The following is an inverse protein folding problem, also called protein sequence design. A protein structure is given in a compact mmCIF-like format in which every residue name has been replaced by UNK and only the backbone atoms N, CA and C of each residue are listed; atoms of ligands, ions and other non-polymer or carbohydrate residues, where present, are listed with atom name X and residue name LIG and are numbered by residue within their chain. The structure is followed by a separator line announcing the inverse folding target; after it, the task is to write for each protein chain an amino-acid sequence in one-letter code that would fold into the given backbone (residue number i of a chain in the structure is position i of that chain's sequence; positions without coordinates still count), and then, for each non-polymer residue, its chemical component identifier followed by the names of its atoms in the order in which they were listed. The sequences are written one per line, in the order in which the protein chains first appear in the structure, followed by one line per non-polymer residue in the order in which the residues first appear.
data_IF_473287709371
#
_entry.id   IF_473287709371
#
_cell.length_a   1.000
_cell.length_b   1.000
_cell.length_c   1.000
_cell.angle_alpha   90.00
_cell.angle_beta   90.00
_cell.angle_gamma   90.00
#
_symmetry.space_group_name_H-M   'P 1'
#
loop_
_entity.id
_entity.type
_entity.pdbx_description
1 polymer ?
#
# COMPACT_ATOMS: atom_id res chain seq x y z
N UNK A 1 -18.67 1.33 7.41
CA UNK A 1 -18.93 1.34 5.62
C UNK A 1 -18.05 1.30 4.71
N UNK A 2 -17.99 -0.01 3.70
CA UNK A 2 -16.98 -0.09 2.99
C UNK A 2 -16.52 1.08 2.15
N UNK A 3 -15.61 2.31 2.08
CA UNK A 3 -15.51 2.93 1.24
C UNK A 3 -15.51 2.43 0.00
N UNK A 4 -16.09 3.53 -1.28
CA UNK A 4 -16.15 2.64 -2.64
C UNK A 4 -14.68 2.74 -2.78
N UNK A 5 -13.71 2.91 -2.37
CA UNK A 5 -12.41 2.83 -3.31
C UNK A 5 -12.09 1.51 -2.55
N UNK A 6 -12.69 1.06 -1.59
CA UNK A 6 -11.68 -0.15 -1.28
C UNK A 6 -12.32 -1.48 -2.00
N UNK A 7 -13.74 -1.05 -2.09
CA UNK A 7 -14.37 -2.21 -3.18
C UNK A 7 -14.30 -1.64 -4.53
N UNK A 8 -13.61 -0.85 -5.50
CA UNK A 8 -13.35 -0.99 -6.63
C UNK A 8 -12.23 -1.49 -6.15
N UNK A 9 -11.10 -1.31 -5.46
CA UNK A 9 -10.04 -1.92 -5.55
C UNK A 9 -10.01 -3.27 -5.90
N UNK A 10 -10.76 -3.81 -4.89
CA UNK A 10 -11.25 -5.42 -5.00
C UNK A 10 -11.76 -5.70 -5.87
N UNK A 11 -12.64 -4.81 -6.53
CA UNK A 11 -12.94 -5.51 -8.08
C UNK A 11 -11.82 -5.66 -9.08
N UNK A 12 -11.04 -4.99 -9.27
CA UNK A 12 -9.94 -4.74 -10.12
C UNK A 12 -8.91 -5.63 -9.32
N UNK A 13 -8.62 -6.41 -8.64
CA UNK A 13 -7.94 -7.70 -7.82
C UNK A 13 -8.75 -8.71 -7.98
N UNK A 14 -10.13 -8.45 -8.34
CA UNK A 14 -10.66 -9.94 -8.32
C UNK A 14 -10.44 -11.01 -9.40
N UNK A 15 -9.93 -10.79 -10.41
CA UNK A 15 -9.44 -11.57 -11.52
C UNK A 15 -7.84 -12.15 -11.52
N UNK A 16 -7.49 -11.73 -10.32
CA UNK A 16 -6.23 -11.95 -9.57
C UNK A 16 -6.02 -13.20 -7.92
N UNK A 17 -7.85 -13.85 -7.89
CA UNK A 17 -8.34 -14.22 -6.61
C UNK A 17 -8.83 -15.39 -7.33
N UNK A 18 -8.48 -15.64 -8.50
CA UNK A 18 -8.40 -17.09 -8.86
C UNK A 18 -7.68 -17.77 -9.56
N UNK A 19 -6.19 -17.41 -8.76
CA UNK A 19 -5.17 -18.12 -9.01
C UNK A 19 -4.30 -18.02 -7.41
N UNK A 20 -3.76 -19.40 -7.04
CA UNK A 20 -3.11 -19.43 -5.98
C UNK A 20 -1.36 -18.90 -5.93
N UNK A 21 -1.51 -17.81 -5.07
CA UNK A 21 -0.40 -16.77 -4.76
C UNK A 21 0.74 -17.22 -5.98
N UNK A 22 0.60 -17.32 -7.43
CA UNK A 22 1.61 -17.86 -8.73
C UNK A 22 2.19 -16.45 -8.91
N UNK A 23 1.17 -15.14 -9.20
CA UNK A 23 1.70 -14.15 -9.70
C UNK A 23 1.80 -12.86 -8.16
N UNK A 24 2.90 -11.86 -8.42
CA UNK A 24 3.22 -10.71 -7.51
C UNK A 24 1.84 -10.21 -7.25
N UNK A 25 0.61 -9.51 -8.09
CA UNK A 25 -0.87 -9.26 -7.69
C UNK A 25 -1.54 -10.06 -6.99
N UNK A 26 -1.57 -12.22 -6.98
CA UNK A 26 -1.70 -12.41 -6.03
C UNK A 26 -1.20 -12.22 -4.95
N UNK A 27 -0.46 -12.52 -4.49
CA UNK A 27 0.49 -11.99 -3.45
C UNK A 27 -0.61 -11.10 -2.73
N UNK A 28 -0.09 -9.85 -3.75
CA UNK A 28 -0.52 -8.83 -3.09
C UNK A 28 -2.38 -8.88 -2.67
N UNK A 29 -2.80 -10.11 -2.99
CA UNK A 29 -4.20 -9.78 -2.81
C UNK A 29 -4.79 -10.56 -1.56
N UNK A 30 -3.68 -11.28 -1.51
CA UNK A 30 -3.96 -12.55 -0.34
C UNK A 30 -3.37 -11.36 0.86
N UNK A 31 -2.19 -10.89 0.95
CA UNK A 31 -1.66 -10.04 2.11
C UNK A 31 -2.93 -8.79 2.67
N UNK A 32 -3.36 -8.26 1.33
CA UNK A 32 -4.43 -7.45 2.00
C UNK A 32 -5.27 -7.63 2.43
N UNK A 33 -6.03 -9.10 2.26
CA UNK A 33 -7.21 -9.92 3.73
C UNK A 33 -6.71 -10.25 4.87
N UNK A 34 -5.03 -10.34 4.91
CA UNK A 34 -5.13 -10.81 6.06
C UNK A 34 -5.14 -9.42 7.49
N UNK A 35 -4.98 -8.28 7.03
CA UNK A 35 -5.56 -7.60 8.04
C UNK A 35 -6.61 -6.19 7.26
N UNK A 36 -7.73 -5.58 7.93
CA UNK A 36 -8.03 -4.62 7.17
C UNK A 36 -7.45 -3.32 7.69
N UNK A 37 -6.57 -2.90 8.24
CA UNK A 37 -5.91 -1.58 7.95
C UNK A 37 -5.00 -1.82 7.19
N UNK A 38 -4.51 -2.57 6.10
CA UNK A 38 -3.45 -2.74 5.13
C UNK A 38 -4.18 -2.05 3.82
N UNK A 39 -3.46 -0.90 3.28
CA UNK A 39 -4.20 0.30 2.44
C UNK A 39 -3.19 -0.65 1.22
N UNK A 40 -1.91 -0.97 1.33
CA UNK A 40 -0.90 -1.18 0.41
C UNK A 40 -0.30 -2.44 0.83
N UNK A 41 0.01 -3.38 -0.05
CA UNK A 41 1.56 -4.34 -0.23
C UNK A 41 2.10 -4.28 -1.10
N UNK A 42 3.63 -3.84 -1.22
CA UNK A 42 4.34 -4.16 -2.02
C UNK A 42 4.85 -5.63 -1.92
N UNK A 43 5.21 -6.25 -3.16
CA UNK A 43 5.64 -7.80 -2.89
C UNK A 43 6.65 -7.62 -4.25
N UNK A 44 7.99 -8.17 -3.46
CA UNK A 44 8.98 -8.91 -4.43
C UNK A 44 9.94 -10.50 -4.22
N UNK A 45 10.74 -10.36 -5.40
CA UNK A 45 11.10 -11.59 -4.64
C UNK A 45 12.90 -11.54 -5.62
N UNK A 46 13.31 -10.93 -4.32
CA UNK A 46 15.34 -10.69 -4.48
C UNK A 46 15.52 -11.62 -4.82
N UNK A 47 15.25 -13.18 -4.34
CA UNK A 47 15.87 -14.25 -4.92
C UNK A 47 14.49 -15.77 -5.20
N UNK A 48 14.84 -16.47 -6.31
CA UNK A 48 14.34 -17.52 -6.59
C UNK A 48 13.42 -18.00 -5.25
N UNK A 49 12.18 -18.31 -5.53
CA UNK A 49 11.42 -19.03 -4.22
C UNK A 49 11.56 -18.33 -2.97
N UNK A 50 12.16 -17.30 -3.31
CA UNK A 50 11.69 -16.30 -1.66
C UNK A 50 10.67 -14.72 -2.11
N UNK A 51 9.87 -14.63 -1.59
CA UNK A 51 8.58 -13.38 -1.73
C UNK A 51 8.89 -13.09 -0.21
N UNK A 52 9.01 -11.40 -0.41
CA UNK A 52 9.36 -10.65 0.47
C UNK A 52 7.77 -9.65 0.79
N UNK A 53 7.16 -9.71 1.65
CA UNK A 53 5.97 -8.78 1.24
C UNK A 53 6.09 -7.51 2.42
N UNK A 54 5.41 -5.99 1.89
CA UNK A 54 5.68 -4.72 2.97
C UNK A 54 4.39 -4.51 2.47
N UNK A 55 3.74 -4.57 3.59
CA UNK A 55 2.61 -4.41 4.23
C UNK A 55 2.86 -2.38 4.48
N UNK A 56 1.92 -1.71 4.52
CA UNK A 56 1.92 -0.57 4.39
C UNK A 56 0.40 -0.28 4.87
N UNK A 57 0.49 0.35 6.50
CA UNK A 57 -1.07 0.63 6.89
C UNK A 57 -1.82 2.22 7.14
N UNK A 58 -2.90 2.22 6.94
CA UNK A 58 -3.40 3.52 7.09
C UNK A 58 -2.62 4.34 8.26
N UNK A 59 -2.21 3.94 9.50
CA UNK A 59 -1.73 4.40 10.36
C UNK A 59 -0.16 4.10 10.77
N UNK A 60 0.33 4.15 8.99
CA UNK A 60 1.99 3.77 8.94
C UNK A 60 2.66 2.59 9.08
N UNK A 61 3.46 2.70 9.60
CA UNK A 61 4.45 1.04 9.75
C UNK A 61 3.82 -0.03 10.70
N UNK A 62 3.87 -1.02 9.75
CA UNK A 62 3.15 -2.29 10.48
C UNK A 62 4.19 -2.75 11.61
N UNK A 63 3.87 -3.46 13.14
CA UNK A 63 3.86 -3.51 14.06
C UNK A 63 4.20 -5.11 13.45
N UNK A 64 4.88 -5.99 14.99
CA UNK A 64 5.24 -7.07 14.72
C UNK A 64 3.98 -8.15 14.73
N UNK A 65 2.78 -7.69 15.52
CA UNK A 65 2.00 -8.49 15.19
C UNK A 65 0.64 -8.88 13.57
N UNK A 66 1.04 -7.53 13.03
CA UNK A 66 0.68 -7.05 11.73
C UNK A 66 1.19 -8.18 10.74
N UNK A 67 2.70 -8.16 11.21
CA UNK A 67 3.37 -8.68 10.48
C UNK A 67 3.49 -10.33 10.54
N UNK A 68 3.52 -10.31 11.31
CA UNK A 68 3.13 -12.36 11.57
C UNK A 68 1.76 -12.76 10.98
N UNK A 69 0.69 -11.99 11.50
CA UNK A 69 -0.54 -12.22 10.45
C UNK A 69 -0.54 -12.35 9.31
N UNK A 70 0.31 -11.39 8.58
CA UNK A 70 0.32 -11.45 7.06
C UNK A 70 1.14 -12.37 6.78
N UNK A 71 2.21 -13.02 7.29
CA UNK A 71 3.16 -13.66 7.01
C UNK A 71 2.44 -15.17 7.28
N UNK A 72 1.88 -15.42 8.28
CA UNK A 72 0.86 -17.06 8.34
C UNK A 72 -0.10 -16.71 7.26
N UNK A 73 -0.63 -15.79 7.22
CA UNK A 73 -2.13 -16.10 6.43
C UNK A 73 -1.37 -16.43 4.68
N UNK A 74 -0.21 -15.51 4.59
CA UNK A 74 0.39 -16.03 3.02
C UNK A 74 1.28 -17.42 2.62
N UNK A 75 1.65 -17.53 4.13
CA UNK A 75 2.16 -19.30 4.74
C UNK A 75 1.70 -20.08 4.40
N UNK A 76 0.25 -19.80 4.49
CA UNK A 76 -0.91 -21.34 4.35
C UNK A 76 -0.61 -21.97 3.28
N UNK A 77 -0.69 -23.23 3.45
CA UNK A 77 -0.53 -23.99 2.01
C UNK A 77 -1.54 -23.71 1.07
N UNK A 78 -3.09 -23.96 1.09
CA UNK A 78 -3.76 -23.36 0.15
C UNK A 78 -3.73 -21.92 -1.03
N UNK A 79 -2.78 -21.12 0.11
CA UNK A 79 -2.17 -20.30 -0.52
C UNK A 79 -0.87 -19.59 -1.04
N UNK A 80 0.34 -20.04 -0.61
CA UNK A 80 1.02 -20.14 -0.94
C UNK A 80 1.35 -21.26 -2.33
N UNK A 81 2.44 -21.11 -3.75
CA UNK A 81 2.99 -22.08 -4.41
C UNK A 81 3.84 -22.78 -3.00
N UNK A 82 4.17 -24.17 -3.59
CA UNK A 82 5.04 -25.33 -2.69
C UNK A 82 6.50 -24.60 -2.93
N UNK A 83 6.86 -24.35 -4.06
CA UNK A 83 8.41 -23.68 -3.83
C UNK A 83 8.58 -22.43 -3.36
N UNK A 84 7.96 -21.42 -2.58
CA UNK A 84 7.87 -20.30 -2.30
C UNK A 84 8.11 -20.49 -0.90
N UNK A 85 8.94 -19.74 -0.30
CA UNK A 85 8.94 -19.05 0.82
C UNK A 85 8.48 -17.19 1.40
N UNK A 86 7.92 -17.32 2.12
CA UNK A 86 6.86 -16.37 2.39
C UNK A 86 7.88 -15.43 3.65
N UNK A 87 7.88 -14.23 3.48
CA UNK A 87 8.24 -13.39 4.27
C UNK A 87 7.65 -11.96 4.86
N UNK A 88 7.15 -11.57 5.50
CA UNK A 88 6.54 -10.40 5.66
C UNK A 88 7.69 -9.26 6.79
N UNK A 89 8.10 -7.88 5.90
CA UNK A 89 9.14 -7.14 6.34
C UNK A 89 8.33 -5.97 6.33
N UNK A 90 9.16 -5.02 7.48
CA UNK A 90 8.85 -3.49 7.84
C UNK A 90 8.87 -2.64 6.57
N UNK A 91 8.11 -2.20 5.93
CA UNK A 91 8.56 -1.19 4.84
C UNK A 91 9.51 0.11 5.42
N UNK A 92 10.17 0.22 4.80
CA UNK A 92 11.50 1.69 5.20
C UNK A 92 10.44 2.91 4.69
N UNK A 93 10.47 3.62 6.06
CA UNK A 93 9.76 5.02 5.89
C UNK A 93 10.94 6.40 5.19
N UNK A 94 10.59 6.48 3.82
CA UNK A 94 11.56 7.67 3.22
C UNK A 94 10.90 9.13 3.46
N UNK A 95 11.50 10.03 4.09
CA UNK A 95 11.00 11.44 4.25
C UNK A 95 11.01 12.24 2.53
N UNK A 96 10.32 12.99 2.28
CA UNK A 96 10.13 13.52 1.08
C UNK A 96 10.13 15.07 1.82
N UNK A 97 10.50 16.02 0.74
CA UNK A 97 9.76 17.50 0.54
C UNK A 97 9.39 18.07 -0.68
N UNK A 98 8.16 17.90 -0.49
CA UNK A 98 7.86 19.10 -1.92
C UNK A 98 7.86 20.98 -2.00
N UNK A 99 8.79 21.10 -3.00
CA UNK A 99 9.25 22.38 -3.61
C UNK A 99 8.60 23.23 -4.75
N UNK A 100 7.40 24.00 -4.09
CA UNK A 100 7.00 23.83 -5.49
C UNK A 100 7.04 25.60 -5.74
N UNK A 101 7.51 26.24 -6.70
CA UNK A 101 7.80 27.53 -7.67
C UNK A 101 6.16 28.07 -8.36
N UNK A 102 5.78 28.68 -7.28
CA UNK A 102 4.03 29.30 -7.81
C UNK A 102 4.26 30.22 -8.60
N UNK A 103 3.82 31.03 -9.97
CA UNK A 103 3.48 31.76 -10.28
C UNK A 103 2.58 32.45 -10.11
N UNK A 104 2.01 33.88 -9.38
CA UNK A 104 0.74 33.94 -9.53
C UNK A 104 0.40 35.25 -10.39
N UNK A 105 -1.10 35.45 -10.74
CA UNK A 105 -1.47 36.22 -11.22
C UNK A 105 -1.15 38.20 -11.17
N UNK A 106 -1.29 38.83 -11.74
CA UNK A 106 -1.02 40.61 -11.14
C UNK A 106 -2.43 40.94 -10.03
N UNK A 107 -3.20 40.33 -10.18
CA UNK A 107 -4.07 40.97 -9.80
C UNK A 107 -4.89 40.24 -8.48
N UNK A 108 -3.74 39.13 -7.89
CA UNK A 108 -4.22 37.65 -7.08
C UNK A 108 -3.64 37.82 -5.73
N UNK A 109 -4.07 37.26 -5.06
CA UNK A 109 -3.57 37.85 -3.58
C UNK A 109 -2.89 37.02 -3.19
N UNK A 110 -1.20 37.08 -3.43
CA UNK A 110 -0.35 36.04 -3.13
C UNK A 110 -0.49 35.18 -1.54
N UNK A 111 -0.95 36.13 -0.97
CA UNK A 111 -0.98 34.90 0.77
C UNK A 111 -2.38 33.94 0.30
N UNK A 112 -3.21 34.09 -0.03
CA UNK A 112 -4.45 33.42 -0.25
C UNK A 112 -4.32 32.10 -0.99
N UNK A 113 -3.20 32.74 -2.40
CA UNK A 113 -3.11 31.55 -3.57
C UNK A 113 -1.75 30.54 -2.20
N UNK A 114 -1.29 31.40 -1.87
CA UNK A 114 0.10 30.60 -1.23
C UNK A 114 -0.72 29.68 0.25
N UNK A 115 -1.70 30.08 0.82
CA UNK A 115 -2.40 29.32 1.95
C UNK A 115 -3.29 28.35 1.20
N UNK A 116 -4.10 28.52 0.04
CA UNK A 116 -4.37 27.38 -0.80
C UNK A 116 -4.15 26.43 -1.13
N UNK A 117 -2.89 26.54 -2.07
CA UNK A 117 -1.86 26.03 -2.37
C UNK A 117 -1.34 24.64 -1.22
N UNK A 118 -0.59 25.36 0.05
CA UNK A 118 -0.85 24.58 1.08
C UNK A 118 -1.48 23.77 1.33
N UNK A 119 -2.95 24.42 1.85
CA UNK A 119 -4.03 23.39 1.89
C UNK A 119 -4.39 22.24 0.78
N UNK A 120 -4.43 22.59 -0.29
CA UNK A 120 -4.44 21.19 -0.94
C UNK A 120 -3.62 20.10 -1.29
N UNK A 121 -1.89 20.46 -0.66
CA UNK A 121 -1.16 19.75 -1.09
C UNK A 121 -0.85 18.72 0.49
N UNK A 122 -1.65 19.49 1.68
CA UNK A 122 -1.75 19.00 2.88
C UNK A 122 -3.30 17.73 2.56
N UNK A 123 -4.02 18.04 1.94
CA UNK A 123 -5.46 17.22 1.58
C UNK A 123 -4.90 16.28 0.84
N UNK A 124 -3.88 16.74 -0.08
CA UNK A 124 -3.72 15.69 -1.39
C UNK A 124 -2.80 14.50 -0.24
N UNK A 125 -2.00 14.79 0.36
CA UNK A 125 -1.09 13.86 1.27
C UNK A 125 -1.83 12.90 2.51
N UNK A 126 -2.72 13.14 3.06
CA UNK A 126 -3.22 12.86 3.80
C UNK A 126 -5.08 12.06 2.90
N UNK A 127 -4.86 11.62 1.77
CA UNK A 127 -5.77 11.51 0.83
C UNK A 127 -4.72 10.06 0.42
#
# INVERSE_FOLDING_TARGET
QEDDDRLRERIRLAPESFTNAGSRGAYRFHAMQAHPNIVDVAVLSPVPGTVDLYPLLSTGLPDGGVLTLVESFCSDEKVRPLTDTVRAKTPVKVDYTIEARITIYRDQDARSVKDAANSAIQNWVAS
#
